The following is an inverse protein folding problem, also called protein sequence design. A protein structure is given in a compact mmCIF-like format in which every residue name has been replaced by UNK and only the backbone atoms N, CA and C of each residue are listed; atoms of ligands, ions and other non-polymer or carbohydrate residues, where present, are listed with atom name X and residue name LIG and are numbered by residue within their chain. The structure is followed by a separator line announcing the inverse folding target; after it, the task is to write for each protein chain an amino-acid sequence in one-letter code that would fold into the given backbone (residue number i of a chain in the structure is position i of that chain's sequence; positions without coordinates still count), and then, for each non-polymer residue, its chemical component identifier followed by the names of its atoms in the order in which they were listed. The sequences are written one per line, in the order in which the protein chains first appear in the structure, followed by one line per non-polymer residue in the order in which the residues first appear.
data_IF_560221147170
#
_entry.id   IF_560221147170
#
_cell.length_a   1.000
_cell.length_b   1.000
_cell.length_c   1.000
_cell.angle_alpha   90.00
_cell.angle_beta   90.00
_cell.angle_gamma   90.00
#
_symmetry.space_group_name_H-M   'P 1'
#
loop_
_entity.id
_entity.type
_entity.pdbx_description
1 polymer ?
#
# COMPACT_ATOMS: atom_id res chain seq x y z
N UNK A 1 26.27 11.57 -11.85
CA UNK A 1 24.74 10.82 -11.30
C UNK A 1 24.40 10.25 -12.09
N UNK A 2 23.32 9.17 -12.09
CA UNK A 2 22.54 8.09 -12.77
C UNK A 2 21.51 9.32 -13.35
N UNK A 3 21.21 9.51 -14.32
CA UNK A 3 20.20 10.42 -15.44
C UNK A 3 18.98 10.08 -14.94
N UNK A 4 18.18 8.73 -15.01
CA UNK A 4 17.05 8.18 -14.29
C UNK A 4 17.08 7.51 -13.05
N UNK A 5 17.15 7.92 -11.75
CA UNK A 5 17.20 7.28 -10.74
C UNK A 5 15.68 6.88 -10.25
N UNK A 6 14.56 7.08 -10.74
CA UNK A 6 13.08 7.18 -11.11
C UNK A 6 12.64 5.57 -11.95
N UNK A 7 13.36 5.29 -13.15
CA UNK A 7 13.49 4.39 -13.72
C UNK A 7 13.19 3.03 -13.14
N UNK A 8 11.67 2.58 -13.82
CA UNK A 8 11.09 1.36 -13.45
C UNK A 8 11.07 0.42 -14.80
N UNK A 9 11.78 0.78 -15.57
CA UNK A 9 11.77 0.04 -17.07
C UNK A 9 12.32 -1.35 -16.80
N UNK A 10 11.58 -2.85 -17.06
CA UNK A 10 11.84 -3.61 -17.08
C UNK A 10 11.35 -4.34 -15.62
N UNK A 11 11.32 -3.50 -14.93
CA UNK A 11 10.69 -3.80 -12.95
C UNK A 11 9.26 -4.67 -13.23
N UNK A 12 8.78 -5.52 -12.42
CA UNK A 12 7.71 -6.08 -12.31
C UNK A 12 6.89 -5.85 -11.17
N UNK A 13 5.76 -5.05 -10.97
CA UNK A 13 5.24 -4.59 -9.55
C UNK A 13 3.86 -4.95 -9.29
N UNK A 14 3.76 -5.61 -8.42
CA UNK A 14 2.34 -6.09 -7.70
C UNK A 14 1.83 -4.92 -6.41
N UNK A 15 0.63 -4.89 -7.27
CA UNK A 15 0.06 -3.44 -6.13
C UNK A 15 -1.61 -4.36 -5.70
N UNK A 16 -1.31 -4.68 -4.30
CA UNK A 16 -2.39 -5.13 -3.58
C UNK A 16 -3.91 -3.94 -3.42
N UNK A 17 -4.78 -4.39 -3.24
CA UNK A 17 -5.94 -3.14 -3.70
C UNK A 17 -5.52 -2.35 -4.97
N UNK A 18 -5.27 -2.87 -5.62
CA UNK A 18 -4.93 -1.89 -7.11
C UNK A 18 -6.00 -1.13 -8.05
N UNK A 19 -7.32 -1.57 -7.49
CA UNK A 19 -8.61 -1.36 -8.48
C UNK A 19 -9.32 0.13 -8.62
N UNK A 20 -8.49 0.66 -7.60
CA UNK A 20 -9.49 1.54 -6.97
C UNK A 20 -8.54 2.56 -5.90
N UNK A 21 -9.38 3.94 -5.72
CA UNK A 21 -8.23 5.09 -4.91
C UNK A 21 -6.59 4.84 -4.77
N UNK A 22 -6.03 5.25 -3.85
CA UNK A 22 -4.55 4.61 -3.32
C UNK A 22 -3.74 3.80 -3.97
N UNK A 23 -3.99 2.51 -3.78
CA UNK A 23 -3.53 1.39 -5.04
C UNK A 23 -3.60 1.90 -6.36
N UNK A 24 -4.60 1.93 -6.83
CA UNK A 24 -4.81 2.14 -8.21
C UNK A 24 -3.85 3.59 -8.77
N UNK A 25 -3.92 4.55 -7.80
CA UNK A 25 -3.09 5.90 -8.22
C UNK A 25 -1.85 5.51 -7.94
N UNK A 26 -1.02 4.60 -6.98
CA UNK A 26 0.60 3.97 -6.78
C UNK A 26 0.84 3.57 -7.92
N UNK A 27 -0.34 2.20 -8.88
CA UNK A 27 -0.25 1.88 -9.24
C UNK A 27 0.40 2.02 -11.14
N UNK A 28 -0.54 3.18 -11.25
CA UNK A 28 -0.11 4.38 -12.13
C UNK A 28 0.67 4.85 -12.12
N UNK A 29 1.52 5.55 -10.80
CA UNK A 29 2.80 5.94 -10.65
C UNK A 29 4.20 5.08 -11.13
N UNK A 30 3.46 3.89 -10.80
CA UNK A 30 4.52 2.47 -10.85
C UNK A 30 4.78 2.47 -12.79
N UNK A 31 3.68 2.22 -13.45
CA UNK A 31 3.39 1.96 -14.62
C UNK A 31 3.81 3.32 -15.53
N UNK A 32 3.97 4.62 -15.13
CA UNK A 32 3.77 5.88 -16.41
C UNK A 32 5.71 5.75 -15.56
N UNK A 33 6.35 5.34 -14.81
CA UNK A 33 8.09 5.38 -14.82
C UNK A 33 8.17 3.91 -15.29
N UNK A 34 7.64 3.06 -15.89
CA UNK A 34 8.31 1.85 -17.11
C UNK A 34 8.09 0.45 -16.30
N UNK A 35 7.52 0.74 -15.10
CA UNK A 35 6.87 -0.82 -14.84
C UNK A 35 5.85 -1.65 -15.64
N UNK A 36 5.84 -2.69 -15.76
CA UNK A 36 4.89 -3.81 -15.87
C UNK A 36 4.46 -4.24 -14.19
N UNK A 37 2.75 -3.87 -14.31
CA UNK A 37 2.04 -3.69 -13.09
C UNK A 37 0.93 -4.70 -13.26
N UNK A 38 1.23 -5.31 -11.59
CA UNK A 38 0.05 -6.32 -11.85
C UNK A 38 -1.22 -6.10 -10.27
N UNK A 39 -2.11 -5.63 -10.73
CA UNK A 39 -3.69 -5.01 -10.08
C UNK A 39 -3.74 -6.50 -9.22
N UNK A 40 -4.00 -6.01 -7.90
CA UNK A 40 -5.01 -7.47 -7.28
C UNK A 40 -5.82 -6.74 -6.13
N UNK A 41 -6.52 -7.61 -6.27
CA UNK A 41 -8.19 -7.37 -5.05
C UNK A 41 -9.29 -8.18 -5.47
N UNK A 42 -10.14 -8.33 -4.85
CA UNK A 42 -10.82 -9.39 -4.49
C UNK A 42 -11.82 -9.24 -5.73
N UNK A 43 -12.36 -8.00 -6.44
CA UNK A 43 -13.01 -8.32 -7.66
C UNK A 43 -12.87 -7.84 -8.68
N UNK A 44 -13.18 -8.96 -9.76
CA UNK A 44 -12.51 -8.90 -10.95
C UNK A 44 -12.58 -7.87 -11.72
N UNK A 45 -14.05 -7.36 -11.70
CA UNK A 45 -15.00 -6.34 -12.63
C UNK A 45 -13.62 -5.31 -12.50
N UNK A 46 -13.96 -4.56 -11.45
CA UNK A 46 -12.74 -3.28 -10.61
C UNK A 46 -11.61 -3.84 -11.51
N UNK A 47 -10.92 -4.39 -11.16
CA UNK A 47 -9.25 -5.10 -11.37
C UNK A 47 -9.53 -4.48 -12.78
N UNK A 48 -10.33 -5.09 -13.31
CA UNK A 48 -10.41 -5.35 -15.27
C UNK A 48 -10.70 -3.72 -15.48
N UNK A 49 -11.05 -2.81 -14.91
CA UNK A 49 -11.52 -1.58 -15.83
C UNK A 49 -10.37 -1.01 -14.93
N UNK A 50 -9.76 -1.05 -14.40
CA UNK A 50 -8.00 0.01 -13.65
C UNK A 50 -7.44 -0.39 -14.81
N UNK A 51 -7.04 -2.31 -14.95
CA UNK A 51 -6.07 -2.63 -15.87
C UNK A 51 -6.34 -1.85 -17.45
N UNK A 52 -7.72 -1.61 -17.90
CA UNK A 52 -8.28 -1.41 -19.09
C UNK A 52 -7.59 0.46 -19.24
N UNK A 53 -8.15 0.94 -17.83
CA UNK A 53 -7.83 2.32 -18.14
C UNK A 53 -6.19 2.42 -18.18
N UNK A 54 -5.32 1.58 -18.10
CA UNK A 54 -3.78 1.48 -17.29
C UNK A 54 -3.38 1.06 -18.74
N UNK A 55 -4.13 0.25 -19.21
CA UNK A 55 -3.74 0.13 -21.06
C UNK A 55 -3.76 0.96 -21.87
N UNK A 56 -4.91 1.47 -21.99
CA UNK A 56 -5.43 2.68 -22.72
C UNK A 56 -4.40 4.17 -22.80
N UNK A 57 -4.17 4.16 -21.55
CA UNK A 57 -2.63 5.38 -21.57
C UNK A 57 -1.35 4.56 -21.93
N UNK A 58 -1.65 3.29 -22.62
CA UNK A 58 -0.42 2.87 -22.99
C UNK A 58 1.09 1.91 -22.11
N UNK A 59 0.17 1.65 -20.70
CA UNK A 59 1.07 1.07 -19.96
C UNK A 59 1.18 -0.54 -19.60
N UNK A 60 1.56 -1.00 -19.32
CA UNK A 60 1.32 -2.03 -19.13
C UNK A 60 1.00 -2.88 -17.88
N UNK A 61 -0.36 -3.17 -17.94
CA UNK A 61 -0.95 -3.64 -16.35
C UNK A 61 -1.62 -4.95 -16.62
N UNK A 62 -1.75 -5.75 -16.09
CA UNK A 62 -2.64 -6.96 -15.65
C UNK A 62 -3.38 -6.75 -14.40
N UNK A 63 -4.45 -7.64 -14.34
CA UNK A 63 -5.69 -7.85 -13.47
C UNK A 63 -5.41 -9.30 -12.48
N UNK A 64 -5.79 -9.51 -11.77
CA UNK A 64 -5.50 -10.81 -11.16
C UNK A 64 -6.20 -10.96 -9.48
N UNK A 65 -7.20 -11.73 -9.58
CA UNK A 65 -7.95 -11.92 -8.42
C UNK A 65 -7.05 -12.41 -7.17
N UNK A 66 -7.08 -11.70 -5.64
CA UNK A 66 -6.79 -12.58 -4.85
C UNK A 66 -7.39 -12.18 -3.30
N UNK A 67 -7.87 -12.61 -2.72
CA UNK A 67 -7.95 -12.13 -1.09
C UNK A 67 -6.56 -12.00 -0.25
N UNK A 68 -5.87 -10.83 -0.19
CA UNK A 68 -4.88 -10.93 0.81
C UNK A 68 -5.07 -11.54 2.16
N UNK A 69 -6.07 -12.01 2.47
CA UNK A 69 -6.35 -12.47 3.69
C UNK A 69 -6.55 -13.89 3.87
N UNK A 70 -5.95 -14.76 2.53
CA UNK A 70 -6.44 -15.82 2.54
C UNK A 70 -4.96 -16.21 1.53
N UNK A 71 -4.22 -17.44 2.49
CA UNK A 71 -2.72 -17.80 1.92
C UNK A 71 -3.24 -18.18 1.09
N UNK A 72 -3.72 -19.49 0.38
CA UNK A 72 -4.00 -20.46 -0.81
C UNK A 72 -4.18 -19.23 -1.91
N UNK A 73 -4.95 -17.98 -1.59
CA UNK A 73 -5.08 -16.80 -2.65
C UNK A 73 -3.87 -15.84 -3.20
N UNK A 74 -2.53 -16.09 -2.05
CA UNK A 74 -1.37 -15.03 -2.14
C UNK A 74 -0.53 -16.25 -2.83
N UNK A 75 -0.92 -17.42 -2.28
CA UNK A 75 0.27 -18.44 -2.79
C UNK A 75 -0.38 -18.71 -4.31
N UNK A 76 -1.50 -18.67 -4.91
CA UNK A 76 -1.94 -18.59 -6.09
C UNK A 76 -1.33 -17.08 -7.12
N UNK A 77 -1.61 -16.03 -6.79
CA UNK A 77 -0.97 -15.18 -7.33
C UNK A 77 0.15 -14.92 -7.18
N UNK A 78 1.05 -15.21 -6.38
CA UNK A 78 2.54 -15.82 -6.84
C UNK A 78 2.77 -16.52 -7.64
N UNK A 79 2.27 -17.49 -7.87
CA UNK A 79 2.44 -18.20 -9.06
C UNK A 79 2.09 -17.34 -10.28
N UNK A 80 1.00 -17.19 -10.65
CA UNK A 80 0.57 -16.29 -11.73
C UNK A 80 1.56 -15.44 -12.11
N UNK A 81 2.12 -14.55 -11.04
CA UNK A 81 2.84 -13.39 -11.53
C UNK A 81 4.40 -13.90 -11.63
N UNK A 82 4.94 -14.98 -11.00
CA UNK A 82 6.28 -16.03 -11.74
C UNK A 82 5.68 -16.75 -13.29
N UNK A 83 4.86 -17.04 -13.50
CA UNK A 83 4.39 -17.76 -14.66
C UNK A 83 4.30 -16.64 -15.72
N UNK A 84 4.01 -15.66 -15.72
CA UNK A 84 3.69 -15.07 -16.63
C UNK A 84 4.05 -13.59 -16.99
N UNK A 85 5.29 -12.80 -15.36
CA UNK A 85 5.76 -12.20 -15.57
C UNK A 85 7.23 -12.39 -15.70
N UNK A 86 8.06 -13.79 -14.96
CA UNK A 86 9.15 -14.09 -14.57
C UNK A 86 10.05 -13.64 -13.50
N UNK A 87 9.36 -12.72 -13.32
CA UNK A 87 10.07 -11.83 -12.32
C UNK A 87 8.90 -10.73 -10.92
N UNK A 88 9.63 -10.50 -9.73
CA UNK A 88 9.18 -9.38 -9.12
C UNK A 88 9.84 -8.69 -8.72
N UNK A 89 9.89 -7.37 -8.57
CA UNK A 89 11.01 -6.60 -8.63
C UNK A 89 10.35 -5.31 -6.80
N UNK A 90 8.87 -5.30 -7.25
CA UNK A 90 8.26 -4.15 -6.14
C UNK A 90 7.16 -5.06 -6.00
N UNK A 91 7.10 -4.94 -4.86
CA UNK A 91 5.68 -5.19 -3.94
C UNK A 91 5.18 -4.23 -2.98
N UNK A 92 3.84 -3.79 -3.54
CA UNK A 92 3.06 -2.72 -2.73
C UNK A 92 1.86 -3.45 -1.96
N UNK A 93 1.91 -3.43 -0.65
CA UNK A 93 0.98 -3.63 0.03
C UNK A 93 0.53 -2.87 0.49
N UNK A 94 -1.09 -2.24 -0.31
CA UNK A 94 -2.22 -1.32 -0.15
C UNK A 94 -3.70 -2.04 0.22
N UNK A 95 -3.58 -2.92 -0.09
CA UNK A 95 -4.74 -3.39 0.54
C UNK A 95 -5.45 -3.37 1.90
N UNK A 96 -6.30 -2.51 2.11
CA UNK A 96 -6.93 -2.53 2.95
C UNK A 96 -8.62 -1.83 4.04
N UNK A 97 -8.75 -1.82 5.13
CA UNK A 97 -10.13 -1.40 5.27
C UNK A 97 -10.23 -1.16 6.81
N UNK A 98 -11.35 -0.19 7.04
CA UNK A 98 -11.67 0.13 8.15
C UNK A 98 -13.13 0.70 8.14
N UNK A 99 -13.97 -0.63 8.24
CA UNK A 99 -15.30 -0.11 8.02
C UNK A 99 -15.96 -0.02 9.52
N UNK A 100 -15.64 0.01 10.29
CA UNK A 100 -16.09 1.01 11.92
C UNK A 100 -15.45 2.05 12.23
N UNK A 101 -16.30 3.12 13.03
CA UNK A 101 -16.02 4.02 13.85
C UNK A 101 -16.78 4.18 15.20
N UNK A 102 -16.18 3.56 15.70
CA UNK A 102 -16.36 2.84 17.44
C UNK A 102 -15.93 2.71 18.54
N UNK A 103 -16.42 2.65 19.74
CA UNK A 103 -15.66 2.67 21.31
C UNK A 103 -15.45 1.18 20.91
N UNK A 104 -14.15 0.82 21.99
CA UNK A 104 -13.71 -0.76 21.50
C UNK A 104 -14.60 -1.74 22.34
N UNK A 105 -15.49 -0.86 23.51
CA UNK A 105 -16.42 -1.64 24.20
C UNK A 105 -17.93 -2.13 23.29
N UNK A 106 -17.68 -1.65 22.17
CA UNK A 106 -19.25 -2.38 21.08
C UNK A 106 -18.21 -2.79 20.11
N UNK A 107 -16.88 -2.74 19.83
CA UNK A 107 -16.19 -3.60 18.72
C UNK A 107 -16.50 -5.04 18.85
N UNK A 108 -17.22 -6.08 17.89
CA UNK A 108 -17.35 -7.17 18.24
C UNK A 108 -15.83 -7.66 17.60
N UNK A 109 -15.17 -9.41 18.34
CA UNK A 109 -14.20 -9.53 17.75
C UNK A 109 -14.37 -9.90 16.01
N UNK A 110 -15.30 -10.49 15.44
CA UNK A 110 -15.12 -10.60 14.07
C UNK A 110 -15.14 -9.31 13.09
N UNK A 111 -15.39 -8.21 14.06
CA UNK A 111 -14.98 -6.66 13.56
C UNK A 111 -13.67 -6.35 13.58
N UNK A 112 -12.83 -7.02 14.41
CA UNK A 112 -11.64 -6.68 15.00
C UNK A 112 -10.74 -7.71 14.26
N UNK A 113 -11.24 -9.11 13.79
CA UNK A 113 -10.33 -9.74 13.16
C UNK A 113 -10.55 -9.73 11.45
N UNK A 114 -11.56 -9.22 11.08
CA UNK A 114 -11.58 -8.78 9.84
C UNK A 114 -10.81 -7.58 9.12
N UNK A 115 -10.67 -6.81 10.47
CA UNK A 115 -9.41 -5.74 9.97
C UNK A 115 -8.08 -6.35 10.31
N UNK A 116 -7.96 -6.92 11.31
CA UNK A 116 -6.41 -7.27 11.48
C UNK A 116 -6.29 -8.26 10.06
N UNK A 117 -6.98 -9.17 9.89
CA UNK A 117 -6.76 -10.56 9.02
C UNK A 117 -6.61 -9.36 7.50
N UNK A 118 -7.36 -8.77 6.83
CA UNK A 118 -7.03 -7.72 5.73
C UNK A 118 -5.49 -7.01 6.15
N UNK A 119 -5.60 -5.84 7.51
CA UNK A 119 -4.57 -4.87 7.37
C UNK A 119 -3.09 -5.35 7.52
N UNK A 120 -2.96 -6.18 8.13
CA UNK A 120 -1.96 -6.87 8.83
C UNK A 120 -1.73 -8.48 8.33
N UNK A 121 -2.11 -9.25 8.72
CA UNK A 121 -2.66 -10.91 8.61
C UNK A 121 -2.07 -10.64 6.73
N UNK A 122 -2.89 -10.09 6.04
CA UNK A 122 -2.08 -9.94 4.72
C UNK A 122 -1.43 -9.45 4.19
N UNK A 123 -0.90 -8.20 4.81
CA UNK A 123 0.42 -8.04 4.39
C UNK A 123 1.70 -9.08 5.25
N UNK A 124 1.51 -9.45 6.12
CA UNK A 124 2.50 -10.91 6.38
C UNK A 124 2.54 -11.44 5.43
N UNK A 125 1.30 -12.53 5.54
CA UNK A 125 1.49 -13.07 3.82
C UNK A 125 1.63 -12.93 2.63
N UNK A 126 1.58 -11.40 2.04
CA UNK A 126 1.88 -10.85 0.79
C UNK A 126 3.67 -11.02 0.69
N UNK A 127 4.20 -10.46 2.10
CA UNK A 127 5.76 -10.83 2.22
C UNK A 127 6.01 -11.73 2.39
N UNK A 128 5.71 -12.71 2.93
CA UNK A 128 5.94 -14.54 3.18
C UNK A 128 6.23 -15.24 1.82
N UNK A 129 5.01 -15.11 0.67
CA UNK A 129 4.88 -15.06 -0.34
C UNK A 129 5.70 -14.70 -1.42
N UNK A 130 5.29 -13.43 -1.83
CA UNK A 130 5.99 -12.61 -2.73
C UNK A 130 7.05 -11.95 -2.15
N UNK A 131 7.06 -11.02 -1.07
CA UNK A 131 8.57 -10.65 -0.65
C UNK A 131 9.55 -12.21 -0.49
N UNK A 132 9.24 -13.06 0.01
CA UNK A 132 9.94 -14.29 0.33
C UNK A 132 11.03 -14.57 -1.34
N UNK A 133 10.10 -14.28 -2.65
CA UNK A 133 10.66 -14.58 -4.29
C UNK A 133 11.43 -13.50 -4.28
N UNK A 134 11.55 -12.38 -3.58
CA UNK A 134 12.35 -11.25 -4.12
C UNK A 134 13.92 -11.27 -3.02
N UNK A 135 13.49 -12.06 -1.97
CA UNK A 135 14.59 -12.36 -0.83
C UNK A 135 15.39 -13.38 -1.97
N UNK A 136 14.86 -14.63 -1.49
CA UNK A 136 15.58 -15.44 -2.99
C UNK A 136 16.16 -14.83 -3.69
N UNK A 137 15.67 -14.09 -4.98
CA UNK A 137 15.94 -13.90 -5.82
C UNK A 137 17.20 -12.37 -5.88
N UNK A 138 17.59 -11.99 -4.53
CA UNK A 138 18.78 -11.37 -4.12
C UNK A 138 18.44 -9.87 -4.48
N UNK A 139 16.82 -9.59 -4.28
CA UNK A 139 16.72 -8.09 -4.46
C UNK A 139 15.17 -7.47 -4.40
N UNK A 140 14.68 -6.23 -4.30
CA UNK A 140 13.49 -6.03 -4.33
C UNK A 140 13.16 -4.59 -3.77
N UNK A 141 12.06 -3.94 -3.94
CA UNK A 141 11.32 -2.76 -2.55
C UNK A 141 10.04 -3.38 -2.41
N UNK A 142 9.53 -3.46 -1.26
CA UNK A 142 8.01 -3.64 -0.59
C UNK A 142 8.37 -2.40 -0.33
N UNK A 143 6.80 -1.87 -0.46
CA UNK A 143 6.03 -0.79 0.28
C UNK A 143 5.27 -1.23 0.65
N UNK A 144 4.82 -1.08 2.08
CA UNK A 144 3.54 -1.57 3.11
C UNK A 144 3.10 0.16 3.10
N UNK A 145 1.71 -0.27 2.75
CA UNK A 145 0.72 1.63 2.79
C UNK A 145 0.04 1.38 4.56
N UNK A 146 0.85 2.24 5.30
CA UNK A 146 0.68 2.35 6.61
C UNK A 146 -0.80 3.12 6.71
N UNK A 147 -0.21 4.28 7.74
CA UNK A 147 -0.94 5.56 8.16
C UNK A 147 -0.94 6.16 9.46
N UNK A 148 -0.93 7.28 9.23
CA UNK A 148 -0.95 8.32 10.14
C UNK A 148 -1.43 7.50 11.50
N UNK A 149 -2.26 6.78 11.69
CA UNK A 149 -3.22 6.07 12.37
C UNK A 149 -2.11 4.95 13.44
N UNK A 150 -0.72 4.14 11.95
CA UNK A 150 0.49 3.13 12.74
C UNK A 150 1.47 4.01 13.33
N UNK A 151 0.76 5.74 13.75
CA UNK A 151 1.79 6.40 14.05
C UNK A 151 1.44 7.64 15.71
N UNK A 152 -0.16 7.62 15.47
CA UNK A 152 -0.80 8.31 16.61
C UNK A 152 -2.01 7.52 17.02
N UNK A 153 -2.75 7.47 17.61
CA UNK A 153 -4.19 7.24 18.36
C UNK A 153 -5.27 7.82 17.28
N UNK A 154 -6.28 7.11 16.53
CA UNK A 154 -7.20 7.62 16.28
C UNK A 154 -8.38 7.58 16.90
N UNK A 155 -9.28 8.60 17.27
CA UNK A 155 -10.43 7.77 17.85
C UNK A 155 -11.20 7.06 17.39
N UNK A 156 -11.76 5.76 18.37
CA UNK A 156 -12.60 5.07 17.72
C UNK A 156 -12.29 4.05 16.65
N UNK A 157 -10.75 4.08 16.70
CA UNK A 157 -10.46 3.37 15.49
C UNK A 157 -9.38 2.22 15.54
N UNK A 158 -9.93 1.52 16.91
CA UNK A 158 -8.42 1.08 17.95
C UNK A 158 -8.17 -0.32 16.93
N UNK A 159 -9.24 -1.26 15.99
CA UNK A 159 -8.47 -2.08 15.63
C UNK A 159 -7.89 -1.63 14.24
N UNK A 160 -8.13 -0.84 13.92
CA UNK A 160 -7.61 0.08 12.50
C UNK A 160 -6.15 0.50 13.34
N UNK A 161 -5.90 1.05 13.91
CA UNK A 161 -4.61 2.03 14.79
C UNK A 161 -3.83 0.35 15.16
N UNK A 162 -3.79 -0.59 15.68
CA UNK A 162 -3.24 -2.01 16.31
C UNK A 162 -2.83 -2.24 14.72
N UNK A 163 -3.67 -2.41 13.42
CA UNK A 163 -3.43 -3.19 12.35
C UNK A 163 -1.98 -2.50 11.96
N UNK A 164 -2.28 -1.18 11.91
CA UNK A 164 -0.95 0.23 10.99
C UNK A 164 0.36 -0.01 12.19
N UNK A 165 0.41 0.04 13.01
CA UNK A 165 1.01 0.22 14.19
C UNK A 165 1.66 -1.14 14.11
N UNK A 166 0.67 -2.52 13.95
CA UNK A 166 1.66 -3.96 13.69
C UNK A 166 2.78 -3.59 12.00
N UNK A 167 1.87 -2.97 11.24
CA UNK A 167 2.60 -2.96 9.27
C UNK A 167 3.96 -2.21 10.06
N UNK A 168 3.65 -0.90 11.01
CA UNK A 168 5.38 -0.89 10.85
C UNK A 168 6.29 -1.14 11.91
N UNK A 169 6.30 -1.94 12.54
CA UNK A 169 6.98 -2.35 13.47
C UNK A 169 7.37 -3.93 12.92
N UNK A 170 6.39 -4.37 11.77
CA UNK A 170 6.70 -5.05 10.56
C UNK A 170 7.42 -5.43 9.98
N UNK A 171 7.42 -3.98 9.54
CA UNK A 171 8.30 -3.23 8.14
C UNK A 171 9.98 -3.34 8.60
N UNK A 172 9.81 -2.80 9.96
CA UNK A 172 11.68 -2.90 10.60
C UNK A 172 12.14 -4.27 10.84
N UNK A 173 11.46 -5.09 11.42
CA UNK A 173 12.08 -6.41 11.27
C UNK A 173 12.14 -6.94 10.03
N UNK A 174 11.33 -6.88 9.40
CA UNK A 174 11.58 -7.33 7.32
C UNK A 174 12.61 -7.11 7.07
N UNK A 175 12.79 -5.05 7.48
CA UNK A 175 14.10 -4.66 6.77
C UNK A 175 15.32 -5.07 7.40
N UNK A 176 15.30 -5.54 8.88
CA UNK A 176 16.36 -5.87 8.93
C UNK A 176 17.19 -7.42 8.70
N UNK A 177 15.84 -8.15 8.55
CA UNK A 177 15.91 -9.84 7.93
C UNK A 177 16.19 -9.83 6.50
N UNK A 178 15.97 -8.86 6.15
CA UNK A 178 16.41 -9.40 4.38
C UNK A 178 17.53 -7.89 3.89
N UNK A 179 17.96 -6.92 4.55
CA UNK A 179 18.94 -6.32 3.77
C UNK A 179 19.54 -6.85 3.40
N UNK A 180 20.58 -7.69 4.23
CA UNK A 180 21.58 -9.01 3.15
C UNK A 180 20.82 -9.70 1.78
N UNK A 181 19.86 -9.96 1.66
CA UNK A 181 19.14 -10.38 0.51
C UNK A 181 19.04 -9.34 -0.57
N UNK A 182 19.56 -8.04 -0.64
CA UNK A 182 19.34 -6.89 -1.27
C UNK A 182 17.43 -6.48 -1.03
N UNK A 183 16.66 -6.46 -0.26
CA UNK A 183 15.59 -6.17 -0.19
C UNK A 183 14.93 -5.45 0.85
N UNK A 184 14.32 -4.12 0.24
CA UNK A 184 14.18 -2.71 1.06
C UNK A 184 12.75 -3.25 1.67
N UNK A 185 12.39 -2.86 2.64
CA UNK A 185 11.22 -3.01 3.25
C UNK A 185 10.72 -1.94 3.90
N UNK A 186 9.81 -0.79 3.30
CA UNK A 186 9.66 0.78 4.15
C UNK A 186 7.63 0.40 4.10
N UNK A 187 8.01 1.89 4.52
CA UNK A 187 6.16 2.29 4.73
C UNK A 187 6.08 3.51 4.14
N UNK A 188 4.67 3.77 3.43
CA UNK A 188 4.30 5.26 3.43
C UNK A 188 3.27 5.43 4.27
N UNK A 189 3.22 6.49 5.00
CA UNK A 189 1.96 6.26 5.75
C UNK A 189 0.83 7.79 5.62
N UNK A 190 -0.21 7.89 4.75
CA UNK A 190 -0.90 8.55 4.39
C UNK A 190 -1.44 8.97 5.35
N UNK A 191 -1.88 10.75 5.58
CA UNK A 191 -3.08 10.78 6.21
C UNK A 191 -4.37 10.65 5.62
N UNK A 192 -5.38 11.80 5.96
CA UNK A 192 -6.37 12.03 4.90
C UNK A 192 -6.26 11.85 3.86
N UNK A 193 -6.49 11.67 2.68
CA UNK A 193 -6.87 11.38 1.24
C UNK A 193 -8.17 11.34 0.54
N UNK A 194 -9.00 11.87 -0.31
CA UNK A 194 -9.82 11.80 -1.12
C UNK A 194 -9.89 10.59 -1.75
N UNK A 195 -10.72 9.72 -1.06
CA UNK A 195 -10.82 8.25 -1.50
C UNK A 195 -12.13 7.77 -0.69
N UNK A 196 -13.38 6.56 -1.61
CA UNK A 196 -14.00 6.05 -0.83
C UNK A 196 -14.46 5.72 0.70
N UNK A 197 -12.89 5.73 1.32
CA UNK A 197 -12.55 5.39 2.53
C UNK A 197 -13.12 6.36 3.48
N UNK A 198 -12.56 7.74 3.01
CA UNK A 198 -13.00 9.04 3.39
C UNK A 198 -14.19 9.59 3.16
N UNK A 199 -15.25 9.30 2.03
CA UNK A 199 -15.94 10.26 1.50
C UNK A 199 -17.17 10.46 2.89
N UNK A 200 -17.26 9.59 3.75
CA UNK A 200 -18.80 10.07 4.88
C UNK A 200 -17.60 11.28 5.66
N UNK A 201 -16.92 11.00 5.90
CA UNK A 201 -15.83 12.31 6.45
C UNK A 201 -15.61 13.08 5.60
N UNK A 202 -15.49 13.76 4.84
CA UNK A 202 -15.20 14.99 2.92
C UNK A 202 -16.88 15.01 3.29
N UNK A 203 -17.88 14.60 2.90
CA UNK A 203 -19.56 14.83 2.85
C UNK A 203 -19.89 15.54 4.05
N UNK A 204 -19.59 15.71 5.22
CA UNK A 204 -19.73 15.61 6.30
C UNK A 204 -18.77 16.88 7.36
N UNK A 205 -19.47 18.72 6.58
CA UNK A 205 -18.47 19.89 7.16
C UNK A 205 -17.91 19.56 8.74
N UNK A 206 -18.65 18.99 9.64
CA UNK A 206 -18.61 18.79 10.87
C UNK A 206 -17.45 17.78 11.44
N UNK A 207 -17.33 16.95 10.54
CA UNK A 207 -16.37 15.80 10.67
C UNK A 207 -15.21 16.40 9.89
N UNK A 208 -15.30 16.99 9.18
CA UNK A 208 -14.38 17.71 7.86
C UNK A 208 -13.16 18.53 8.87
N UNK A 209 -13.97 19.90 8.94
CA UNK A 209 -13.45 20.92 9.56
C UNK A 209 -12.52 20.72 10.43
N UNK A 210 -12.60 20.16 11.54
CA UNK A 210 -11.62 20.02 12.52
C UNK A 210 -10.35 18.77 12.64
N UNK A 211 -10.44 18.11 11.11
CA UNK A 211 -9.22 17.59 10.33
C UNK A 211 -8.62 18.33 9.46
N UNK A 212 -9.33 19.19 9.16
CA UNK A 212 -8.18 20.28 7.99
C UNK A 212 -7.85 20.83 8.95
N UNK A 213 -8.65 21.76 9.77
CA UNK A 213 -8.25 22.76 10.67
C UNK A 213 -6.70 22.08 11.63
N UNK A 214 -6.22 20.62 11.56
CA UNK A 214 -5.41 20.51 12.10
C UNK A 214 -4.02 19.34 11.10
N UNK A 215 -4.54 19.92 9.84
CA UNK A 215 -3.74 19.96 8.85
C UNK A 215 -3.24 20.81 7.75
N UNK A 216 -1.76 20.91 8.62
CA UNK A 216 -1.20 22.47 7.94
C UNK A 216 -1.35 22.92 7.13
N UNK A 217 -1.07 21.75 5.89
CA UNK A 217 -1.33 22.37 3.85
C UNK A 217 -2.83 22.71 4.01
N UNK A 218 -4.23 22.35 5.31
CA UNK A 218 -5.36 23.13 4.97
C UNK A 218 -5.62 22.12 4.03
N UNK A 219 -6.10 20.98 3.67
CA UNK A 219 -6.69 20.25 2.40
C UNK A 219 -6.52 18.75 2.16
N UNK A 220 -7.35 18.05 2.14
CA UNK A 220 -7.15 16.20 2.16
C UNK A 220 -5.50 16.04 1.21
N UNK A 221 -5.49 15.16 0.86
CA UNK A 221 -4.13 15.02 0.23
C UNK A 221 -5.17 14.05 -1.21
N UNK A 222 -4.95 14.41 -2.03
CA UNK A 222 -5.18 14.04 -3.79
C UNK A 222 -4.40 12.88 -3.83
N UNK A 223 -5.03 12.15 -4.80
CA UNK A 223 -4.53 10.58 -4.92
C UNK A 223 -2.65 10.39 -5.48
N UNK A 224 -2.39 11.18 -6.45
CA UNK A 224 -1.26 11.55 -6.75
C UNK A 224 0.03 12.25 -5.62
N UNK A 225 -0.51 12.75 -4.82
CA UNK A 225 0.30 13.17 -4.01
C UNK A 225 1.09 11.96 -3.61
N UNK A 226 0.09 10.61 -2.79
CA UNK A 226 0.95 9.38 -2.73
C UNK A 226 1.76 8.78 -3.76
N UNK A 227 1.69 8.89 -4.87
CA UNK A 227 1.95 8.18 -5.94
C UNK A 227 3.32 8.65 -6.83
N UNK A 228 3.99 9.50 -6.09
CA UNK A 228 5.28 9.88 -6.09
C UNK A 228 6.20 8.71 -5.15
N UNK A 229 5.60 9.56 -3.67
CA UNK A 229 6.14 8.55 -2.61
C UNK A 229 5.89 7.37 -3.02
N UNK A 230 5.40 6.51 -3.38
CA UNK A 230 5.71 5.17 -3.77
C UNK A 230 6.70 4.84 -4.90
N UNK A 231 6.66 5.48 -6.15
CA UNK A 231 7.55 5.63 -6.88
C UNK A 231 8.91 5.84 -6.58
N UNK A 232 9.40 6.78 -5.66
CA UNK A 232 10.68 6.97 -4.74
C UNK A 232 11.03 5.90 -4.09
N UNK A 233 9.54 5.27 -3.20
CA UNK A 233 10.64 4.15 -2.57
C UNK A 233 10.66 2.73 -3.64
N UNK A 234 10.10 2.57 -4.12
CA UNK A 234 10.35 1.74 -5.81
C UNK A 234 11.28 1.48 -6.17
N UNK A 235 11.78 2.31 -6.70
CA UNK A 235 13.24 2.75 -7.39
C UNK A 235 14.27 2.76 -6.77
N UNK A 236 15.37 3.28 -7.80
CA UNK A 236 17.07 3.37 -7.30
C UNK A 236 17.20 4.70 -6.50
N UNK A 237 16.16 5.92 -6.48
CA UNK A 237 15.92 6.78 -5.47
C UNK A 237 15.81 6.50 -4.27
N UNK A 238 15.42 5.51 -3.46
CA UNK A 238 15.27 5.22 -1.87
C UNK A 238 16.72 4.34 -1.75
N UNK A 239 17.73 3.75 -2.90
CA UNK A 239 18.46 2.60 -2.74
C UNK A 239 18.63 2.65 -1.20
N UNK A 240 19.06 3.71 -0.66
CA UNK A 240 19.77 3.64 0.75
C UNK A 240 19.05 3.70 1.79
N UNK A 241 17.33 3.15 1.74
CA UNK A 241 15.99 3.21 2.69
C UNK A 241 15.60 2.29 2.82
N UNK A 242 15.65 1.68 3.99
CA UNK A 242 14.81 0.47 4.69
C UNK A 242 14.52 0.70 5.97
N UNK A 243 13.14 -0.17 6.47
CA UNK A 243 12.97 0.34 7.65
C UNK A 243 12.46 1.49 7.65
N UNK A 244 11.81 2.64 7.20
CA UNK A 244 11.47 3.80 7.02
C UNK A 244 10.37 3.91 7.03
N UNK A 245 9.59 5.12 7.47
CA UNK A 245 8.25 5.40 7.23
C UNK A 245 8.58 7.12 6.33
N UNK A 246 7.41 6.85 5.59
CA UNK A 246 7.46 7.90 4.73
C UNK A 246 6.17 8.58 5.25
N UNK A 247 5.98 9.55 5.74
CA UNK A 247 4.68 10.23 6.48
C UNK A 247 4.07 11.62 4.65
N UNK A 248 2.88 11.25 4.36
CA UNK A 248 1.98 11.66 3.18
C UNK A 248 0.98 12.20 3.76
N UNK A 249 0.65 13.19 4.84
CA UNK A 249 -0.12 13.37 5.82
C UNK A 249 -0.19 15.08 5.83
N UNK A 250 0.35 16.00 4.62
CA UNK A 250 0.00 17.39 5.11
C UNK A 250 0.53 18.01 6.20
N UNK A 251 1.40 17.13 7.04
CA UNK A 251 2.11 17.67 8.57
C UNK A 251 1.11 17.22 9.68
N UNK A 252 -0.18 16.63 9.19
CA UNK A 252 -1.15 16.34 10.23
C UNK A 252 -0.13 15.43 11.29
N UNK A 253 0.45 14.95 11.23
CA UNK A 253 0.98 14.52 12.16
C UNK A 253 2.88 15.03 13.45
N UNK A 254 2.82 16.19 12.59
CA UNK A 254 4.02 17.18 13.05
C UNK A 254 3.97 18.34 14.03
N UNK A 255 2.90 18.01 14.42
CA UNK A 255 2.14 19.06 15.69
C UNK A 255 2.07 17.74 17.30
#
# INVERSE_FOLDING_TARGET
MRADLFDLTGRVAVVTGGGRGIGRFIAEGLASHGARVVLTGRTQGTLDEAAAALRAKGFDALAQTADVGREDDVMALRDVVLSVCGRLDVLVNNAGVNPIYKGIERTSLDEWRHIVDTNLTGVFLCCKHLGGVMAERGGGSIVNVSSVGGHVGLRRSVPYCASKGGVELMTRALALDWARKGVRVNTIAPGYFETDLTAGIRDNEALAAPLLAHTPLGRFGRLEDVAGAAVFLASDASAYMTGSSLMVDGGWTAD
#
